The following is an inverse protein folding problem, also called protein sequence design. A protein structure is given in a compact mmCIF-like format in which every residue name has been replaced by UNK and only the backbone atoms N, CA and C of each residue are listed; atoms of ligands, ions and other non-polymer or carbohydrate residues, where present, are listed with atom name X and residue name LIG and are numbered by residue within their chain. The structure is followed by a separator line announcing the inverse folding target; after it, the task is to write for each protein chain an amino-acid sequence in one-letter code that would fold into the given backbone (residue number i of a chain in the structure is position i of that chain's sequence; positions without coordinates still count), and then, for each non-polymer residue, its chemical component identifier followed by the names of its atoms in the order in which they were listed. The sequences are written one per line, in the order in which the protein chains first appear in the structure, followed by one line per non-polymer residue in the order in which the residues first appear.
data_IF_639863981925
#
_entry.id   IF_639863981925
#
_cell.length_a   1.000
_cell.length_b   1.000
_cell.length_c   1.000
_cell.angle_alpha   90.00
_cell.angle_beta   90.00
_cell.angle_gamma   90.00
#
_symmetry.space_group_name_H-M   'P 1'
#
loop_
_entity.id
_entity.type
_entity.pdbx_description
1 polymer ?
#
# COMPACT_ATOMS: atom_id res chain seq x y z
N UNK A 1 13.27 13.57 -20.01
CA UNK A 1 12.33 12.41 -18.74
C UNK A 1 13.09 12.25 -17.18
N UNK A 2 13.71 12.96 -16.88
CA UNK A 2 14.75 12.37 -15.66
C UNK A 2 13.73 12.73 -14.23
N UNK A 3 13.77 14.64 -14.40
CA UNK A 3 13.09 14.64 -13.11
C UNK A 3 11.24 14.31 -12.43
N UNK A 4 10.87 14.16 -13.84
CA UNK A 4 8.87 13.85 -13.52
C UNK A 4 9.02 12.11 -12.81
N UNK A 5 10.21 11.31 -13.79
CA UNK A 5 9.83 10.38 -13.40
C UNK A 5 10.64 9.66 -11.79
N UNK A 6 11.46 10.90 -11.47
CA UNK A 6 12.36 10.40 -10.43
C UNK A 6 10.63 10.77 -9.19
N UNK A 7 9.99 11.90 -9.37
CA UNK A 7 8.90 12.57 -8.41
C UNK A 7 7.85 11.26 -8.36
N UNK A 8 7.37 10.92 -9.70
CA UNK A 8 6.78 9.64 -10.16
C UNK A 8 7.30 8.23 -9.11
N UNK A 9 8.81 8.05 -8.90
CA UNK A 9 8.92 6.51 -8.48
C UNK A 9 8.79 6.46 -6.93
N UNK A 10 8.88 8.30 -6.34
CA UNK A 10 8.94 8.52 -4.79
C UNK A 10 7.44 8.61 -4.56
N UNK A 11 6.44 9.10 -5.20
CA UNK A 11 5.57 9.62 -4.99
C UNK A 11 4.35 8.61 -4.74
N UNK A 12 4.14 7.56 -5.88
CA UNK A 12 3.85 6.34 -5.98
C UNK A 12 3.80 5.56 -4.64
N UNK A 13 5.22 5.08 -3.55
CA UNK A 13 4.93 4.10 -2.79
C UNK A 13 4.33 5.21 -1.60
N UNK A 14 4.54 6.06 -1.61
CA UNK A 14 3.97 6.97 -0.40
C UNK A 14 2.72 6.67 0.00
N UNK A 15 2.24 7.32 -1.37
CA UNK A 15 0.67 7.24 -1.53
C UNK A 15 -0.07 5.89 -1.32
N UNK A 16 0.91 4.71 -1.67
CA UNK A 16 0.11 3.14 -1.52
C UNK A 16 0.34 3.26 -0.45
N UNK A 17 0.90 3.40 0.58
CA UNK A 17 1.32 3.17 2.52
C UNK A 17 -0.26 4.24 3.16
N UNK A 18 -0.36 5.35 2.61
CA UNK A 18 -1.20 6.45 2.93
C UNK A 18 -2.92 5.52 2.89
N UNK A 19 -2.86 4.90 1.16
CA UNK A 19 -4.18 5.03 0.86
C UNK A 19 -4.39 2.86 1.64
N UNK A 20 -3.38 2.42 1.92
CA UNK A 20 -3.50 0.53 3.05
C UNK A 20 -3.54 1.38 4.31
N UNK A 21 -3.25 2.23 5.01
CA UNK A 21 -3.30 2.32 6.57
C UNK A 21 -4.60 3.19 6.03
N UNK A 22 -5.16 4.18 5.37
CA UNK A 22 -6.37 4.62 5.74
C UNK A 22 -7.63 3.18 5.50
N UNK A 23 -7.14 2.47 4.30
CA UNK A 23 -8.41 1.29 3.57
C UNK A 23 -8.20 0.18 5.42
N UNK A 24 -7.36 0.28 6.01
CA UNK A 24 -7.51 -0.60 7.39
C UNK A 24 -8.13 0.06 8.92
N UNK A 25 -7.59 1.27 8.11
CA UNK A 25 -8.35 2.30 9.78
C UNK A 25 -10.10 2.29 9.29
N UNK A 26 -10.30 2.87 8.04
CA UNK A 26 -12.00 2.97 7.55
C UNK A 26 -12.60 1.52 7.88
N UNK A 27 -11.65 0.01 7.33
CA UNK A 27 -12.44 -1.62 7.60
C UNK A 27 -12.54 -1.52 9.18
N UNK A 28 -11.77 -1.26 9.86
CA UNK A 28 -11.76 -0.86 11.49
C UNK A 28 -12.84 -0.11 11.80
N UNK A 29 -13.00 0.99 11.52
CA UNK A 29 -13.98 1.72 12.17
C UNK A 29 -15.24 1.02 11.47
N UNK A 30 -15.54 0.86 10.46
CA UNK A 30 -16.92 0.32 9.95
C UNK A 30 -17.14 -1.44 10.53
N UNK A 31 -16.08 -2.20 10.54
CA UNK A 31 -16.28 -2.86 11.73
C UNK A 31 -16.52 -3.07 13.34
N UNK A 32 -16.75 -2.27 13.79
CA UNK A 32 -16.78 -1.35 15.35
C UNK A 32 -18.66 -0.92 14.96
N UNK A 33 -18.65 -0.48 14.32
CA UNK A 33 -20.54 -0.20 13.66
C UNK A 33 -21.08 -0.98 13.36
N UNK A 34 -20.64 -2.57 12.56
CA UNK A 34 -21.50 -3.24 11.72
C UNK A 34 -21.93 -4.44 12.03
N UNK A 35 -20.98 -4.85 13.43
CA UNK A 35 -21.07 -6.23 13.97
C UNK A 35 -20.92 -7.54 13.22
N UNK A 36 -20.36 -7.05 11.91
CA UNK A 36 -20.49 -8.34 11.14
C UNK A 36 -19.12 -8.91 10.90
N UNK A 37 -18.75 -10.15 11.06
CA UNK A 37 -17.21 -10.59 10.72
C UNK A 37 -16.66 -10.13 8.94
N UNK A 38 -15.59 -9.15 9.64
CA UNK A 38 -14.44 -9.24 8.43
C UNK A 38 -13.20 -9.35 8.66
N UNK A 39 -12.84 -10.82 9.39
CA UNK A 39 -11.69 -11.58 9.14
C UNK A 39 -11.20 -11.71 7.88
N UNK A 40 -12.00 -11.53 6.85
CA UNK A 40 -11.69 -11.75 5.21
C UNK A 40 -11.37 -10.66 4.80
N UNK A 41 -12.22 -9.37 5.44
CA UNK A 41 -11.31 -8.05 5.18
C UNK A 41 -10.21 -7.21 5.68
N UNK A 42 -9.86 -7.72 6.90
CA UNK A 42 -8.78 -7.16 7.63
C UNK A 42 -7.49 -8.11 7.10
N UNK A 43 -7.45 -9.48 6.64
CA UNK A 43 -6.54 -10.61 6.25
C UNK A 43 -6.37 -9.75 4.31
N UNK A 44 -7.39 -9.83 4.12
CA UNK A 44 -7.11 -8.61 2.51
C UNK A 44 -6.68 -7.48 2.99
N UNK A 45 -6.76 -6.73 3.73
CA UNK A 45 -5.82 -4.87 4.09
C UNK A 45 -4.70 -5.47 4.34
N UNK A 46 -4.18 -6.08 5.30
CA UNK A 46 -2.86 -6.63 5.57
C UNK A 46 -2.28 -7.45 4.45
N UNK A 47 -2.32 -8.28 3.51
CA UNK A 47 -2.34 -9.08 1.87
C UNK A 47 -2.07 -7.42 1.23
N UNK A 48 -3.03 -6.34 1.18
CA UNK A 48 -2.51 -5.13 0.23
C UNK A 48 -1.49 -4.46 0.45
N UNK A 49 -1.27 -4.41 1.90
CA UNK A 49 -0.11 -3.26 2.39
C UNK A 49 1.40 -4.29 2.26
N UNK A 50 1.38 -5.54 2.56
CA UNK A 50 2.34 -6.46 2.56
C UNK A 50 2.89 -6.54 0.88
N UNK A 51 1.63 -6.45 0.15
CA UNK A 51 2.01 -6.69 -1.74
C UNK A 51 2.39 -4.57 -1.83
N UNK A 52 2.00 -3.78 -1.50
CA UNK A 52 2.20 -2.72 -1.61
C UNK A 52 3.55 -1.96 -1.36
N UNK A 53 4.06 -2.99 -0.70
CA UNK A 53 5.87 -2.94 0.07
C UNK A 53 6.50 -3.85 -0.58
N UNK A 54 6.44 -5.00 -1.41
CA UNK A 54 6.88 -5.49 -2.14
C UNK A 54 7.17 -4.77 -3.62
N UNK A 55 5.93 -4.03 -4.23
CA UNK A 55 5.88 -3.30 -5.19
C UNK A 55 7.15 -2.26 -5.21
N UNK A 56 6.66 -1.59 -4.32
CA UNK A 56 8.08 -0.34 -3.46
C UNK A 56 8.91 -0.63 -3.74
N UNK A 57 9.67 -2.53 -3.06
CA UNK A 57 10.86 -2.43 -3.26
C UNK A 57 11.21 -3.42 -4.39
N UNK A 58 10.84 -3.98 -5.18
CA UNK A 58 10.81 -4.41 -6.69
C UNK A 58 11.38 -2.90 -7.85
N UNK A 59 10.12 -1.96 -7.43
CA UNK A 59 10.83 -0.60 -8.12
C UNK A 59 11.72 0.16 -7.43
N UNK A 60 12.06 -0.04 -6.33
CA UNK A 60 13.86 0.50 -6.03
C UNK A 60 14.42 0.19 -6.33
N UNK A 61 14.53 -1.70 -6.38
CA UNK A 61 15.57 -2.44 -7.08
C UNK A 61 15.41 -2.23 -8.64
N UNK A 62 14.49 -1.80 -9.54
CA UNK A 62 14.99 -1.32 -10.82
C UNK A 62 15.43 0.05 -10.66
N UNK A 63 14.90 0.87 -10.25
CA UNK A 63 15.40 2.30 -10.34
C UNK A 63 17.25 2.36 -9.99
N UNK A 64 17.66 1.28 -8.64
CA UNK A 64 19.21 0.99 -8.63
C UNK A 64 19.88 0.48 -9.27
N UNK A 65 19.30 -0.34 -10.46
CA UNK A 65 20.01 -0.64 -11.51
C UNK A 65 20.66 -2.31 -10.51
N UNK A 66 19.93 -2.74 -9.56
CA UNK A 66 20.23 -3.57 -8.89
C UNK A 66 19.24 -5.21 -9.67
N UNK A 67 19.88 -5.49 -10.65
CA UNK A 67 19.27 -6.68 -11.34
C UNK A 67 19.74 -8.26 -10.66
#
# INVERSE_FOLDING_TARGET
MGIISIIVAFIFPLLSIIFGILGLALAILNQNESGLDYTTEKILSIVGIVLSVIFCLMFISQLSGIN
#
